data_IF_402309075721
#
_entry.id   IF_402309075721
#
_cell.length_a   1.000
_cell.length_b   1.000
_cell.length_c   1.000
_cell.angle_alpha   90.00
_cell.angle_beta   90.00
_cell.angle_gamma   90.00
#
_symmetry.space_group_name_H-M   'P 1'
#
loop_
_entity.id
_entity.type
_entity.pdbx_description
1 polymer ?
#
# COMPACT_ATOMS: atom_id res chain seq x y z
N UNK A 1 -17.46 54.22 -25.14
CA UNK A 1 -18.13 53.02 -24.13
C UNK A 1 -18.65 53.71 -22.64
N UNK A 2 -19.65 52.81 -22.60
CA UNK A 2 -20.40 53.09 -21.24
C UNK A 2 -19.38 52.28 -19.97
N UNK A 3 -19.49 52.67 -18.75
CA UNK A 3 -18.62 52.27 -17.96
C UNK A 3 -18.99 50.80 -17.72
N UNK A 4 -20.58 50.70 -17.69
CA UNK A 4 -21.42 49.20 -17.42
C UNK A 4 -20.24 48.06 -18.33
N UNK A 5 -20.16 48.53 -19.97
CA UNK A 5 -19.32 47.71 -20.59
C UNK A 5 -18.05 47.24 -20.74
N UNK A 6 -17.26 48.18 -19.65
CA UNK A 6 -15.25 48.05 -19.30
C UNK A 6 -15.63 47.19 -17.67
N UNK A 7 -17.04 47.77 -17.09
CA UNK A 7 -16.85 46.42 -16.13
C UNK A 7 -16.91 44.99 -16.82
N UNK A 8 -17.91 44.93 -17.73
CA UNK A 8 -18.46 42.92 -18.04
C UNK A 8 -17.60 42.91 -18.88
N UNK A 9 -16.54 43.60 -19.66
CA UNK A 9 -15.14 43.03 -20.20
C UNK A 9 -13.94 43.27 -19.19
N UNK A 10 -14.15 43.30 -18.22
CA UNK A 10 -13.07 42.97 -17.36
C UNK A 10 -13.45 41.73 -16.73
N UNK A 11 -14.84 41.40 -16.15
CA UNK A 11 -15.22 40.40 -15.45
C UNK A 11 -14.91 39.28 -16.83
N UNK A 12 -15.26 39.37 -17.70
CA UNK A 12 -15.09 37.99 -19.15
C UNK A 12 -13.84 37.98 -19.08
N UNK A 13 -13.02 38.67 -19.05
CA UNK A 13 -11.21 38.26 -19.17
C UNK A 13 -11.11 37.77 -17.65
N UNK A 14 -11.38 38.45 -16.28
CA UNK A 14 -11.04 37.46 -15.01
C UNK A 14 -11.71 36.12 -15.18
N UNK A 15 -12.30 35.83 -15.78
CA UNK A 15 -13.57 34.66 -16.01
C UNK A 15 -12.56 33.54 -16.81
N UNK A 16 -12.47 34.18 -17.92
CA UNK A 16 -11.74 33.45 -18.99
C UNK A 16 -10.22 32.94 -18.09
N UNK A 17 -9.55 33.85 -17.55
CA UNK A 17 -8.23 33.74 -17.12
C UNK A 17 -8.46 32.49 -15.69
N UNK A 18 -9.63 32.88 -15.17
CA UNK A 18 -9.59 31.79 -14.43
C UNK A 18 -9.85 30.30 -15.01
N UNK A 19 -10.60 30.23 -16.20
CA UNK A 19 -11.04 28.55 -16.88
C UNK A 19 -9.56 28.55 -17.39
N UNK A 20 -8.65 29.02 -18.07
CA UNK A 20 -7.37 28.76 -18.67
C UNK A 20 -6.24 28.09 -16.95
N UNK A 21 -6.38 28.97 -16.07
CA UNK A 21 -5.66 28.02 -15.08
C UNK A 21 -6.32 26.96 -14.50
N UNK A 22 -7.37 26.99 -14.05
CA UNK A 22 -8.37 25.54 -14.25
C UNK A 22 -8.24 24.70 -15.07
N UNK A 23 -8.00 25.21 -15.96
CA UNK A 23 -7.59 23.79 -17.12
C UNK A 23 -6.14 23.89 -17.44
N UNK A 24 -5.56 24.56 -17.21
CA UNK A 24 -3.98 23.71 -16.86
C UNK A 24 -3.72 22.88 -15.44
N UNK A 25 -4.79 23.31 -14.42
CA UNK A 25 -4.39 22.47 -13.31
C UNK A 25 -5.16 20.91 -13.26
N UNK A 26 -5.65 20.72 -14.29
CA UNK A 26 -6.56 19.82 -14.29
C UNK A 26 -5.89 18.89 -15.60
N UNK A 27 -4.92 19.50 -16.86
CA UNK A 27 -4.11 18.69 -17.38
C UNK A 27 -3.08 18.31 -16.50
N UNK A 28 -2.27 19.03 -15.98
CA UNK A 28 -1.30 18.87 -14.89
C UNK A 28 -1.41 17.91 -14.09
N UNK A 29 -2.93 17.64 -13.33
CA UNK A 29 -3.62 16.74 -12.49
C UNK A 29 -3.75 15.18 -13.90
N UNK A 30 -4.02 15.64 -14.70
CA UNK A 30 -4.38 13.87 -15.24
C UNK A 30 -3.42 13.44 -16.02
N UNK A 31 -1.82 14.55 -16.42
CA UNK A 31 -0.72 13.78 -16.71
C UNK A 31 -0.43 12.59 -15.87
N UNK A 32 -0.18 13.61 -14.54
CA UNK A 32 0.72 12.97 -13.57
C UNK A 32 -0.44 11.73 -12.96
N UNK A 33 -1.99 11.70 -12.87
CA UNK A 33 -2.37 10.05 -12.55
C UNK A 33 -3.06 9.41 -13.50
N UNK A 34 -2.00 9.66 -14.93
CA UNK A 34 -2.08 8.47 -15.96
C UNK A 34 -1.86 7.06 -15.40
N UNK A 35 -0.63 7.08 -14.59
CA UNK A 35 0.08 6.09 -14.73
C UNK A 35 -0.74 5.18 -13.63
N UNK A 36 -0.85 5.94 -12.58
CA UNK A 36 -1.90 5.16 -11.54
C UNK A 36 -3.29 4.61 -11.96
N UNK A 37 -3.91 5.26 -12.58
CA UNK A 37 -5.42 5.09 -13.63
C UNK A 37 -5.22 3.74 -14.11
N UNK A 38 -4.08 3.41 -15.19
CA UNK A 38 -3.48 2.12 -15.43
C UNK A 38 -2.95 0.97 -14.77
N UNK A 39 -2.07 0.87 -13.67
CA UNK A 39 -2.08 0.16 -12.75
C UNK A 39 -3.47 -0.26 -11.89
N UNK A 40 -4.33 0.92 -11.85
CA UNK A 40 -5.12 0.09 -10.76
C UNK A 40 -6.24 -0.73 -11.70
N UNK A 41 -6.54 -0.41 -12.88
CA UNK A 41 -7.26 -1.37 -13.67
C UNK A 41 -6.50 -2.70 -13.87
N UNK A 42 -5.60 -2.97 -13.87
CA UNK A 42 -4.30 -4.08 -13.86
C UNK A 42 -4.84 -4.57 -12.51
N UNK A 43 -4.60 -4.26 -11.58
CA UNK A 43 -4.80 -4.82 -9.95
C UNK A 43 -6.25 -5.14 -9.79
N UNK A 44 -6.85 -4.56 -10.37
CA UNK A 44 -8.99 -5.23 -10.27
C UNK A 44 -8.32 -6.27 -10.87
N UNK A 45 -7.51 -6.64 -11.96
CA UNK A 45 -8.02 -8.01 -13.11
C UNK A 45 -6.95 -8.60 -11.86
N UNK A 46 -5.84 -8.55 -11.33
CA UNK A 46 -4.88 -9.32 -10.65
C UNK A 46 -5.61 -10.20 -9.17
N UNK A 47 -6.46 -8.93 -8.69
CA UNK A 47 -6.98 -9.64 -7.33
C UNK A 47 -8.13 -10.74 -7.85
N UNK A 48 -8.79 -10.65 -8.92
CA UNK A 48 -9.64 -11.40 -9.04
C UNK A 48 -9.15 -12.90 -9.74
N UNK A 49 -8.30 -12.94 -10.99
CA UNK A 49 -7.00 -14.06 -10.73
C UNK A 49 -6.57 -14.70 -9.77
N UNK A 50 -6.03 -13.66 -8.87
CA UNK A 50 -5.31 -14.58 -7.54
C UNK A 50 -6.19 -15.03 -6.52
N UNK A 51 -7.48 -14.73 -6.41
CA UNK A 51 -8.13 -15.06 -5.29
C UNK A 51 -8.67 -16.50 -6.19
N UNK A 52 -9.20 -16.22 -7.69
CA UNK A 52 -9.26 -17.41 -8.08
C UNK A 52 -8.43 -18.69 -8.07
N UNK A 53 -7.16 -18.26 -8.14
CA UNK A 53 -6.07 -19.02 -8.33
C UNK A 53 -6.24 -20.02 -6.84
N UNK A 54 -6.29 -18.72 -5.80
CA UNK A 54 -6.14 -19.15 -4.40
C UNK A 54 -7.50 -20.35 -4.07
N UNK A 55 -8.68 -20.08 -4.63
CA UNK A 55 -9.75 -21.23 -4.59
C UNK A 55 -9.13 -22.39 -5.73
N UNK A 56 -8.76 -22.42 -6.03
CA UNK A 56 -8.52 -23.60 -7.41
C UNK A 56 -7.40 -24.37 -6.43
N UNK A 57 -6.26 -23.91 -6.15
CA UNK A 57 -5.50 -24.49 -5.18
C UNK A 57 -4.88 -25.45 -4.28
N UNK A 58 -5.13 -26.75 -4.59
CA UNK A 58 -4.79 -28.34 -3.89
C UNK A 58 -3.02 -28.33 -3.97
N UNK A 59 -2.38 -27.11 -3.34
CA UNK A 59 -0.74 -27.31 -3.89
C UNK A 59 -0.38 -27.08 -1.91
N UNK A 60 0.41 -28.48 -2.48
CA UNK A 60 1.26 -29.18 -1.27
C UNK A 60 2.40 -28.62 -1.73
N UNK A 61 3.12 -27.39 -1.04
CA UNK A 61 4.45 -27.18 -1.04
C UNK A 61 5.53 -27.72 -0.43
N UNK A 62 6.30 -27.84 -0.84
CA UNK A 62 7.67 -28.63 -0.41
C UNK A 62 8.14 -27.77 -0.17
N UNK A 63 8.98 -27.75 0.85
CA UNK A 63 10.16 -26.84 1.50
C UNK A 63 11.37 -27.41 1.84
N UNK A 64 12.82 -27.23 0.86
CA UNK A 64 14.05 -27.65 1.06
C UNK A 64 14.69 -27.66 2.32
N UNK A 65 13.98 -26.69 3.22
CA UNK A 65 14.58 -25.60 4.49
C UNK A 65 13.63 -27.09 5.65
N UNK A 66 14.61 -27.41 6.93
CA UNK A 66 13.62 -27.78 8.01
C UNK A 66 12.93 -26.93 9.07
N UNK A 67 11.94 -27.37 8.50
CA UNK A 67 11.00 -26.65 9.26
C UNK A 67 10.64 -27.24 10.88
N UNK A 68 10.24 -26.23 12.18
CA UNK A 68 9.93 -27.22 13.22
C UNK A 68 8.92 -28.05 12.87
N UNK A 69 8.67 -29.41 13.77
CA UNK A 69 7.93 -30.63 13.82
C UNK A 69 6.55 -29.84 13.96
N UNK A 70 6.19 -28.55 14.34
CA UNK A 70 4.68 -28.47 14.41
C UNK A 70 4.44 -27.41 13.17
N UNK A 71 4.92 -27.22 11.99
CA UNK A 71 4.85 -25.49 11.52
C UNK A 71 4.66 -26.31 9.73
N UNK A 72 3.92 -25.77 9.36
CA UNK A 72 3.64 -26.86 8.09
C UNK A 72 3.80 -25.37 6.77
N UNK A 73 4.29 -25.54 5.82
CA UNK A 73 4.58 -24.88 4.82
C UNK A 73 3.47 -24.65 3.89
N UNK A 74 2.37 -23.50 4.00
CA UNK A 74 1.70 -23.06 3.36
C UNK A 74 1.49 -22.77 1.91
N UNK A 75 2.60 -21.60 1.74
CA UNK A 75 2.76 -20.82 0.29
C UNK A 75 4.31 -20.69 0.18
N UNK A 76 5.00 -20.90 -0.95
CA UNK A 76 6.26 -20.42 -1.25
C UNK A 76 6.21 -19.34 -2.21
N UNK A 77 7.35 -18.55 -2.25
CA UNK A 77 7.60 -17.45 -3.06
C UNK A 77 8.83 -17.14 -3.50
N UNK A 78 9.40 -17.11 -4.86
CA UNK A 78 11.20 -17.23 -5.16
C UNK A 78 11.28 -15.43 -5.04
N UNK A 79 10.66 -14.98 -5.56
CA UNK A 79 10.82 -13.12 -5.92
C UNK A 79 9.77 -12.00 -5.35
N UNK A 80 10.51 -11.65 -4.17
CA UNK A 80 9.30 -10.59 -3.70
C UNK A 80 10.68 -9.67 -3.03
N UNK A 81 10.13 -8.36 -3.31
CA UNK A 81 11.22 -6.86 -2.53
C UNK A 81 9.94 -6.32 -1.96
N UNK A 82 10.67 -5.21 -1.01
CA UNK A 82 9.50 -5.15 0.28
C UNK A 82 10.67 -4.24 1.08
N UNK A 83 10.02 -3.52 1.98
CA UNK A 83 10.21 -2.21 2.48
C UNK A 83 9.87 -2.50 4.06
N UNK A 84 10.42 -2.13 4.82
CA UNK A 84 9.83 -1.98 6.43
C UNK A 84 9.83 -0.83 6.58
N UNK A 85 9.09 0.09 7.59
CA UNK A 85 8.59 1.01 8.10
C UNK A 85 8.49 0.96 9.37
N UNK A 86 9.78 1.72 10.19
CA UNK A 86 9.26 1.63 11.87
C UNK A 86 8.35 2.48 12.36
N UNK A 87 7.03 2.00 12.79
CA UNK A 87 5.49 3.08 13.31
C UNK A 87 6.26 3.84 14.18
N UNK A 88 6.42 5.10 14.11
CA UNK A 88 6.51 6.23 15.49
C UNK A 88 5.85 6.29 15.66
N UNK A 89 5.62 5.71 17.37
CA UNK A 89 4.80 6.09 18.34
C UNK A 89 4.94 7.55 18.49
N UNK A 90 4.58 9.00 18.09
CA UNK A 90 4.18 9.63 18.88
C UNK A 90 4.24 9.59 20.14
N UNK A 91 4.79 9.60 21.20
CA UNK A 91 5.00 10.19 23.01
C UNK A 91 3.89 11.61 23.03
N UNK A 92 2.78 11.56 22.62
CA UNK A 92 1.92 12.72 23.10
C UNK A 92 2.31 13.08 25.17
N UNK A 93 3.20 14.11 25.27
CA UNK A 93 3.61 14.81 26.47
C UNK A 93 2.18 15.37 26.59
N UNK A 94 0.95 15.10 26.87
CA UNK A 94 0.60 16.34 26.94
C UNK A 94 -0.94 15.45 27.88
N UNK A 95 -0.51 16.02 29.03
CA UNK A 95 -1.19 16.05 30.69
C UNK A 95 -2.56 16.79 29.59
N UNK A 96 -3.26 16.32 29.25
CA UNK A 96 -5.02 16.60 29.62
C UNK A 96 -6.09 15.36 29.47
N UNK A 97 -6.58 15.36 30.99
CA UNK A 97 -7.96 14.53 31.08
C UNK A 97 -8.48 15.17 30.27
N UNK A 98 -10.07 14.42 30.17
CA UNK A 98 -11.37 14.80 29.59
C UNK A 98 -11.18 14.94 27.94
N UNK A 99 -10.86 13.96 27.32
CA UNK A 99 -12.02 13.57 26.23
C UNK A 99 -11.20 11.53 26.18
N UNK A 100 -12.41 11.25 26.11
CA UNK A 100 -12.78 9.80 25.93
C UNK A 100 -13.24 10.00 24.62
N UNK A 101 -12.12 9.87 24.01
CA UNK A 101 -12.79 9.53 22.46
C UNK A 101 -12.12 8.95 21.36
N UNK A 102 -12.24 7.90 21.54
CA UNK A 102 -11.88 6.52 20.98
C UNK A 102 -10.41 6.45 20.04
N UNK A 103 -9.50 5.82 21.15
CA UNK A 103 -8.52 5.08 20.19
C UNK A 103 -8.73 3.97 18.57
N UNK A 104 -9.29 4.65 18.35
CA UNK A 104 -10.18 3.61 17.11
C UNK A 104 -10.26 4.61 15.79
N UNK A 105 -9.44 5.00 14.95
CA UNK A 105 -8.83 5.56 13.97
C UNK A 105 -7.82 5.07 13.75
N UNK A 106 -7.60 3.85 13.29
CA UNK A 106 -7.48 3.28 11.68
C UNK A 106 -7.53 4.44 10.64
N UNK A 107 -6.62 5.14 10.79
CA UNK A 107 -6.17 6.32 9.72
C UNK A 107 -5.50 5.11 8.27
N UNK A 108 -5.96 4.09 8.12
CA UNK A 108 -5.98 3.36 6.91
C UNK A 108 -7.09 3.11 5.95
N UNK A 109 -8.15 2.69 6.32
CA UNK A 109 -9.21 2.55 5.26
C UNK A 109 -9.91 4.05 4.76
N UNK A 110 -10.10 5.72 5.07
CA UNK A 110 -9.96 6.24 4.56
C UNK A 110 -9.08 7.30 4.11
N UNK A 111 -8.02 7.04 3.75
CA UNK A 111 -6.43 7.30 3.58
C UNK A 111 -5.88 6.53 2.25
N UNK A 112 -6.81 5.29 1.62
CA UNK A 112 -6.69 4.83 0.61
C UNK A 112 -6.35 5.40 -1.03
N UNK A 113 -7.19 6.87 -1.36
CA UNK A 113 -7.20 7.64 -1.74
C UNK A 113 -6.09 8.49 -1.39
N UNK A 114 -5.51 9.18 -0.55
CA UNK A 114 -4.81 9.99 -0.13
C UNK A 114 -3.19 9.90 -0.09
N UNK A 115 -3.19 8.57 0.42
CA UNK A 115 -1.38 7.50 0.40
C UNK A 115 -1.09 7.85 -1.37
N UNK A 116 -2.07 7.64 -2.37
CA UNK A 116 -1.69 7.42 -3.84
C UNK A 116 -2.27 8.79 -4.26
N UNK A 117 -2.24 9.73 -3.80
CA UNK A 117 -2.53 10.87 -4.34
C UNK A 117 -1.67 11.67 -3.66
N UNK A 118 -0.75 11.59 -2.75
CA UNK A 118 0.13 12.25 -2.37
C UNK A 118 1.33 12.51 -2.71
N UNK A 119 1.26 14.20 -2.99
CA UNK A 119 2.20 15.22 -3.71
C UNK A 119 3.77 15.46 -3.24
N UNK A 120 3.63 14.19 -2.15
CA UNK A 120 4.79 13.81 -1.40
C UNK A 120 5.49 12.79 -2.11
N UNK A 121 6.84 12.74 -3.04
CA UNK A 121 7.72 11.78 -3.11
C UNK A 121 7.98 11.33 -1.65
N UNK A 122 7.47 9.73 -1.23
CA UNK A 122 8.35 9.22 -0.52
C UNK A 122 9.54 8.75 -1.39
N UNK A 123 10.96 9.16 -0.61
CA UNK A 123 12.24 8.17 -1.10
C UNK A 123 12.54 6.56 -0.02
N UNK A 124 12.41 6.00 -0.92
CA UNK A 124 13.16 4.81 -0.18
C UNK A 124 14.49 4.41 -1.13
N UNK A 125 15.24 4.18 0.03
CA UNK A 125 16.60 4.29 -0.25
C UNK A 125 17.44 2.95 -0.39
N UNK A 126 16.67 1.89 -0.45
CA UNK A 126 16.82 0.52 -1.02
C UNK A 126 16.20 -0.58 0.03
N UNK A 127 15.74 -1.94 -0.78
CA UNK A 127 15.06 -2.50 -0.28
C UNK A 127 15.36 -3.46 0.97
N UNK A 128 14.77 -3.57 1.84
CA UNK A 128 14.63 -4.34 3.26
C UNK A 128 14.43 -6.11 3.27
N UNK A 129 13.81 -6.11 2.03
CA UNK A 129 13.67 -7.44 1.78
C UNK A 129 14.07 -7.35 0.26
N UNK A 130 14.53 -8.73 0.20
CA UNK A 130 14.50 -9.20 -1.62
C UNK A 130 15.30 -10.59 -1.44
N UNK A 131 14.45 -10.91 -2.07
CA UNK A 131 14.19 -13.01 -2.22
C UNK A 131 12.58 -13.50 -2.05
N UNK A 132 13.21 -14.22 -1.44
CA UNK A 132 11.74 -15.21 -1.35
C UNK A 132 11.02 -15.12 -0.11
N UNK A 133 9.84 -15.28 0.01
CA UNK A 133 8.56 -15.24 1.34
C UNK A 133 8.24 -16.88 1.28
N UNK A 134 8.35 -17.58 2.72
CA UNK A 134 7.79 -18.06 2.84
C UNK A 134 6.23 -18.18 3.89
N UNK A 135 5.31 -18.41 3.70
CA UNK A 135 3.77 -18.53 4.70
C UNK A 135 4.00 -20.15 5.57
N UNK A 136 4.10 -20.11 6.78
CA UNK A 136 3.56 -21.66 7.32
C UNK A 136 1.96 -20.75 8.34
N UNK A 137 1.68 -22.12 8.98
CA UNK A 137 0.80 -21.71 9.74
C UNK A 137 1.05 -20.81 11.22
N UNK A 138 2.28 -20.54 11.11
CA UNK A 138 2.72 -19.71 12.55
C UNK A 138 2.99 -18.18 11.98
N UNK A 139 4.24 -18.48 11.09
CA UNK A 139 4.68 -16.95 10.77
C UNK A 139 4.96 -17.06 9.55
N UNK A 140 5.15 -15.61 8.71
CA UNK A 140 5.44 -15.33 7.61
C UNK A 140 6.84 -15.10 7.79
N UNK A 141 7.56 -15.66 6.58
CA UNK A 141 9.40 -15.40 6.67
C UNK A 141 9.94 -14.81 5.29
N UNK A 142 10.41 -13.94 5.15
CA UNK A 142 11.01 -13.04 4.55
C UNK A 142 12.35 -12.75 4.43
N UNK A 143 12.92 -13.56 3.23
CA UNK A 143 14.24 -13.69 2.73
C UNK A 143 15.05 -12.08 3.00
N UNK A 144 16.02 -11.84 3.39
CA UNK A 144 16.80 -10.61 3.38
C UNK A 144 18.35 -10.94 3.19
N UNK A 145 19.23 -9.70 3.32
CA UNK A 145 20.54 -10.05 3.16
C UNK A 145 20.80 -10.64 4.18
N UNK A 146 20.61 -10.36 5.40
CA UNK A 146 21.12 -10.80 6.75
C UNK A 146 20.41 -12.25 6.87
N UNK A 147 19.63 -12.85 6.30
CA UNK A 147 18.72 -14.53 6.65
C UNK A 147 17.63 -14.19 6.43
N UNK A 148 16.58 -14.56 7.80
CA UNK A 148 15.16 -14.57 7.06
C UNK A 148 14.61 -13.75 8.26
N UNK A 149 13.98 -12.82 8.10
CA UNK A 149 12.97 -11.84 9.15
C UNK A 149 12.62 -12.33 9.24
N UNK A 150 11.68 -12.73 10.51
CA UNK A 150 9.82 -13.57 10.70
C UNK A 150 9.35 -12.86 11.54
N UNK A 151 8.38 -12.85 10.84
CA UNK A 151 6.51 -12.23 11.74
C UNK A 151 5.98 -13.15 12.47
N UNK A 152 5.44 -13.29 13.23
CA UNK A 152 4.49 -14.04 14.18
C UNK A 152 3.20 -13.71 13.15
N UNK A 153 2.00 -14.51 12.96
CA UNK A 153 1.03 -14.55 12.30
C UNK A 153 0.04 -13.39 13.47
N UNK A 154 0.22 -14.02 14.77
CA UNK A 154 -0.33 -13.23 15.87
C UNK A 154 0.30 -11.77 16.11
N UNK A 155 1.02 -11.56 15.43
CA UNK A 155 1.75 -10.18 15.68
C UNK A 155 1.30 -9.31 14.73
N UNK A 156 0.72 -9.85 13.93
CA UNK A 156 -0.09 -8.84 12.74
C UNK A 156 -1.36 -8.22 12.74
N UNK A 157 -1.33 -7.30 12.97
CA UNK A 157 -2.59 -6.24 13.00
C UNK A 157 -3.83 -6.23 11.90
N UNK A 158 -2.72 -6.18 10.75
CA UNK A 158 -3.80 -5.49 9.59
C UNK A 158 -3.01 -6.76 8.42
N UNK A 159 -3.81 -6.65 7.20
CA UNK A 159 -3.17 -7.04 5.89
C UNK A 159 -4.01 -6.35 5.08
N UNK A 160 -3.38 -5.79 4.08
CA UNK A 160 -4.08 -5.03 2.84
C UNK A 160 -3.63 -4.89 1.75
N UNK A 161 -3.87 -5.74 0.50
CA UNK A 161 -3.33 -5.44 -0.99
C UNK A 161 -3.73 -4.03 -0.91
N UNK A 162 -2.42 -3.54 -1.95
CA UNK A 162 -2.53 -1.56 -2.38
C UNK A 162 -1.58 -1.24 -3.60
N UNK A 163 -1.86 -0.37 -3.95
CA UNK A 163 -0.55 0.00 -4.89
C UNK A 163 -0.17 1.39 -3.91
N UNK A 164 1.23 0.85 -4.13
CA UNK A 164 1.99 2.07 -3.41
C UNK A 164 3.03 2.53 -4.30
N UNK A 165 3.00 4.09 -3.70
CA UNK A 165 3.81 4.83 -4.99
C UNK A 165 5.51 4.71 -4.36
N UNK A 166 6.10 4.15 -5.33
CA UNK A 166 7.59 4.05 -4.79
C UNK A 166 8.59 4.70 -5.31
N UNK A 167 9.01 5.70 -5.00
CA UNK A 167 9.66 6.83 -5.70
C UNK A 167 9.56 7.65 -7.05
N UNK A 168 8.31 7.46 -7.09
CA UNK A 168 8.01 8.09 -8.07
C UNK A 168 6.85 6.87 -9.44
N UNK A 169 7.19 5.57 -9.29
CA UNK A 169 6.63 4.43 -9.71
C UNK A 169 5.27 3.68 -8.62
N UNK A 170 4.35 3.62 -9.31
CA UNK A 170 3.28 3.02 -8.89
C UNK A 170 3.51 1.45 -8.77
N UNK A 171 3.73 0.60 -7.73
CA UNK A 171 3.70 -0.47 -8.19
C UNK A 171 2.65 -1.59 -7.14
N UNK A 172 2.55 -2.71 -7.34
CA UNK A 172 1.25 -3.62 -6.72
C UNK A 172 1.89 -4.16 -5.91
N UNK A 173 1.25 -4.73 -4.28
CA UNK A 173 1.31 -5.09 -3.12
C UNK A 173 0.75 -5.49 -2.00
N UNK A 174 1.44 -5.85 -0.95
CA UNK A 174 0.52 -6.30 0.37
C UNK A 174 1.29 -5.61 0.79
N UNK A 175 0.38 -4.95 1.68
CA UNK A 175 0.90 -3.86 3.17
C UNK A 175 0.55 -4.92 4.16
N UNK A 176 1.66 -5.01 5.67
CA UNK A 176 1.93 -5.86 6.54
C UNK A 176 1.96 -4.93 7.58
N UNK A 177 0.98 -4.80 8.44
CA UNK A 177 0.45 -3.52 9.59
C UNK A 177 0.93 -5.12 10.87
N UNK A 178 2.35 -4.92 11.36
CA UNK A 178 2.41 -5.03 12.96
C UNK A 178 2.42 -3.85 13.96
N UNK A 179 2.16 -4.52 15.38
CA UNK A 179 2.72 -3.36 16.26
C UNK A 179 3.49 -2.49 16.36
N UNK A 180 5.01 -2.37 15.44
CA UNK A 180 5.90 -1.70 15.83
C UNK A 180 6.53 -1.77 14.15
N UNK A 181 6.17 -2.29 13.43
CA UNK A 181 6.18 -1.87 11.77
C UNK A 181 5.52 -2.12 10.30
N UNK A 182 5.31 -1.40 9.74
CA UNK A 182 4.24 -1.52 8.57
C UNK A 182 5.92 -1.99 7.05
N UNK A 183 4.81 -3.49 6.99
CA UNK A 183 5.66 -3.80 6.11
C UNK A 183 5.33 -3.74 4.36
N UNK A 184 5.85 -3.54 3.71
CA UNK A 184 5.61 -2.98 2.08
C UNK A 184 6.22 -3.83 1.25
N UNK A 185 5.55 -5.08 0.90
CA UNK A 185 5.71 -6.21 0.02
C UNK A 185 5.47 -5.97 -1.52
N UNK A 186 6.38 -5.78 -2.53
CA UNK A 186 5.64 -5.29 -3.97
C UNK A 186 5.82 -7.07 -4.48
N UNK A 187 4.72 -7.05 -4.93
CA UNK A 187 4.25 -8.81 -5.80
C UNK A 187 3.25 -8.46 -6.72
N UNK A 188 2.91 -8.93 -7.74
CA UNK A 188 1.81 -9.68 -8.71
C UNK A 188 1.42 -10.58 -8.45
N UNK A 189 1.86 -11.00 -7.74
CA UNK A 189 1.00 -12.62 -7.65
C UNK A 189 0.66 -12.52 -5.82
N UNK A 190 -0.51 -11.66 -5.76
CA UNK A 190 -1.10 -11.90 -4.79
C UNK A 190 -1.91 -12.93 -3.77
N UNK A 191 -1.64 -14.25 -4.72
CA UNK A 191 -2.45 -15.53 -4.15
C UNK A 191 -1.96 -15.42 -2.19
N UNK A 192 -0.64 -15.66 -2.16
CA UNK A 192 -0.65 -15.76 -0.40
C UNK A 192 -1.13 -14.70 0.43
N UNK A 193 -1.93 -13.79 -0.25
CA UNK A 193 -2.57 -13.00 0.81
C UNK A 193 -3.89 -13.44 1.23
N UNK A 194 -4.87 -14.20 0.62
CA UNK A 194 -6.09 -15.16 0.91
C UNK A 194 -5.55 -16.20 2.19
N UNK A 195 -4.16 -17.01 1.56
CA UNK A 195 -3.52 -17.94 3.10
C UNK A 195 -3.56 -17.35 3.41
N UNK A 196 -2.76 -16.08 3.62
CA UNK A 196 -2.50 -15.23 5.13
C UNK A 196 -4.03 -14.54 5.76
N UNK A 197 -4.87 -14.10 4.90
CA UNK A 197 -5.93 -13.45 5.49
C UNK A 197 -6.88 -14.70 6.42
N UNK A 198 -6.46 -15.68 5.55
CA UNK A 198 -7.69 -16.94 6.81
C UNK A 198 -6.85 -17.40 7.80
N UNK A 199 -5.61 -17.23 7.78
CA UNK A 199 -5.12 -17.61 8.98
C UNK A 199 -4.99 -16.56 10.78
N UNK A 200 -4.58 -15.31 10.06
CA UNK A 200 -5.29 -14.43 10.75
C UNK A 200 -6.22 -14.10 11.37
#
# INVERSE_FOLDING_TARGET
MSLKWITLLVLFIIYLVSLLVTGIMALKYQIRHKSYKKIQQEFNSIIKSSEQNFLNSNIIYTCEYPLPKNETLLYKMEKIVGFKEKIKTKKNNTSNKNEIYNKEEIYLDKKILKENYSLKKIKYLGFDIDGELLLTNFRLLLKNSEGFLQIPLSEIKKIDHRIFNINGSYEIGISILTENSNYKLITDKLEWFFFLKNLI
#
